data_IF_346796966207
#
_entry.id   IF_346796966207
#
_cell.length_a   1.000
_cell.length_b   1.000
_cell.length_c   1.000
_cell.angle_alpha   90.00
_cell.angle_beta   90.00
_cell.angle_gamma   90.00
#
_symmetry.space_group_name_H-M   'P 1'
#
loop_
_entity.id
_entity.type
_entity.pdbx_description
1 polymer ?
#
# COMPACT_ATOMS: atom_id res chain seq x y z
N UNK A 1 -9.94 -0.18 20.46
CA UNK A 1 -10.05 -1.67 20.29
C UNK A 1 -9.18 -1.91 19.11
N UNK A 2 -8.85 -3.27 19.51
CA UNK A 2 -8.20 -4.09 18.13
C UNK A 2 -8.94 -3.91 16.78
N UNK A 3 -8.11 -3.65 16.14
CA UNK A 3 -8.58 -4.34 14.68
C UNK A 3 -7.95 -5.00 13.28
N UNK A 4 -8.56 -5.39 12.93
CA UNK A 4 -7.85 -6.24 11.59
C UNK A 4 -8.49 -6.11 10.12
N UNK A 5 -8.44 -5.52 8.88
CA UNK A 5 -8.76 -5.32 7.98
C UNK A 5 -7.88 -5.46 6.87
N UNK A 6 -8.57 -6.31 5.71
CA UNK A 6 -7.90 -6.24 4.20
C UNK A 6 -9.18 -6.20 3.12
N UNK A 7 -8.39 -5.86 2.26
CA UNK A 7 -9.07 -6.12 0.47
C UNK A 7 -8.30 -6.10 -0.36
N UNK A 8 -8.78 -6.40 -1.33
CA UNK A 8 -7.54 -6.52 -2.73
C UNK A 8 -8.85 -6.65 -3.86
N UNK A 9 -8.20 -6.09 -4.85
CA UNK A 9 -9.26 -5.41 -5.82
C UNK A 9 -8.55 -5.46 -7.36
N UNK A 10 -8.52 -6.86 -7.74
CA UNK A 10 -8.14 -7.43 -9.14
C UNK A 10 -9.55 -6.94 -10.17
N UNK A 11 -9.43 -5.79 -10.81
CA UNK A 11 -10.15 -5.42 -11.81
C UNK A 11 -9.43 -5.25 -13.89
N UNK A 12 -9.63 -6.85 -13.56
CA UNK A 12 -9.04 -6.65 -15.13
C UNK A 12 -9.48 -6.00 -16.09
N UNK A 13 -10.61 -5.47 -16.53
CA UNK A 13 -11.23 -4.38 -17.39
C UNK A 13 -10.72 -3.15 -17.37
N UNK A 14 -10.69 -2.72 -16.00
CA UNK A 14 -9.76 -1.49 -15.34
C UNK A 14 -8.52 -1.20 -15.31
N UNK A 15 -7.79 -2.96 -15.26
CA UNK A 15 -6.52 -3.03 -15.10
C UNK A 15 -6.52 -2.41 -14.12
N UNK A 16 -6.93 -2.48 -12.80
CA UNK A 16 -6.69 -1.49 -11.41
C UNK A 16 -6.36 -3.02 -10.66
N UNK A 17 -5.36 -2.58 -9.56
CA UNK A 17 -4.61 -3.86 -9.03
C UNK A 17 -4.22 -2.67 -7.72
N UNK A 18 -5.02 -2.85 -7.22
CA UNK A 18 -5.20 -2.39 -5.29
C UNK A 18 -5.20 -3.35 -4.51
N UNK A 19 -4.27 -3.54 -3.59
CA UNK A 19 -3.89 -4.71 -2.17
C UNK A 19 -3.81 -3.05 -0.80
N UNK A 20 -4.99 -3.69 0.47
CA UNK A 20 -4.57 -2.98 1.47
C UNK A 20 -4.55 -3.69 2.79
N UNK A 21 -3.90 -3.98 3.44
CA UNK A 21 -4.30 -4.46 4.70
C UNK A 21 -3.94 -3.72 5.92
N UNK A 22 -4.54 -3.77 6.72
CA UNK A 22 -4.08 -2.67 8.03
C UNK A 22 -4.87 -3.58 9.54
N UNK A 23 -3.70 -3.68 10.40
CA UNK A 23 -3.96 -4.03 11.81
C UNK A 23 -3.91 -2.82 13.27
N UNK A 24 -4.89 -2.94 14.21
CA UNK A 24 -4.11 -2.24 14.95
C UNK A 24 -4.44 -3.01 16.12
N UNK A 25 -3.56 -2.75 17.29
CA UNK A 25 -3.59 -3.43 18.81
C UNK A 25 -3.63 -2.45 19.67
N UNK A 26 -4.19 -1.16 19.55
CA UNK A 26 -4.54 0.18 20.29
C UNK A 26 -3.88 1.33 20.16
N UNK A 27 -2.07 0.60 20.43
CA UNK A 27 -1.17 1.62 20.66
C UNK A 27 -0.20 1.57 18.94
N UNK A 28 -0.33 1.21 18.36
CA UNK A 28 0.37 0.86 16.84
C UNK A 28 -0.92 0.42 15.96
N UNK A 29 -0.52 0.97 14.70
CA UNK A 29 -1.42 0.99 13.89
C UNK A 29 -0.30 0.35 12.77
N UNK A 30 -0.05 -1.13 11.88
CA UNK A 30 0.39 -1.45 10.76
C UNK A 30 -0.40 -1.75 10.01
N UNK A 31 0.23 -1.84 8.95
CA UNK A 31 -0.18 -2.08 7.40
C UNK A 31 0.95 -1.90 5.94
N UNK A 32 -0.03 -2.67 4.80
CA UNK A 32 0.84 -2.09 4.09
C UNK A 32 -0.41 -2.14 2.44
N UNK A 33 -0.22 -1.32 1.77
CA UNK A 33 -0.92 -0.96 1.17
C UNK A 33 -0.01 -1.52 -1.04
N UNK A 34 -0.20 -1.47 -1.66
CA UNK A 34 0.06 -1.50 -3.29
C UNK A 34 -0.67 -1.36 -4.36
N UNK A 35 -0.43 -0.47 -5.20
CA UNK A 35 -1.16 0.35 -6.14
C UNK A 35 0.05 0.51 -7.16
N UNK A 36 -0.53 0.19 -8.46
CA UNK A 36 0.14 0.21 -9.36
C UNK A 36 0.14 1.53 -10.31
N UNK A 37 1.32 2.42 -10.51
CA UNK A 37 1.45 3.16 -11.25
C UNK A 37 1.46 3.46 -12.94
N UNK A 38 1.15 4.63 -13.30
CA UNK A 38 0.92 5.06 -14.77
C UNK A 38 1.93 5.10 -15.20
N UNK A 39 3.42 4.64 -14.78
CA UNK A 39 4.97 4.66 -15.33
C UNK A 39 4.72 3.45 -15.15
N UNK A 40 3.62 2.41 -15.01
CA UNK A 40 4.29 1.15 -15.15
C UNK A 40 5.18 0.35 -13.96
N UNK A 41 5.56 1.21 -12.65
CA UNK A 41 5.77 0.56 -11.60
C UNK A 41 4.46 0.11 -10.71
N UNK A 42 4.93 -0.58 -9.58
CA UNK A 42 4.07 -0.59 -8.32
C UNK A 42 4.59 -0.53 -7.52
N UNK A 43 3.76 0.73 -7.07
CA UNK A 43 4.55 1.29 -5.49
C UNK A 43 3.86 0.47 -4.43
N UNK A 44 4.85 0.09 -3.42
CA UNK A 44 4.81 -0.61 -2.43
C UNK A 44 4.69 0.15 -1.20
N UNK A 45 3.64 0.35 -0.09
CA UNK A 45 4.06 1.27 1.17
C UNK A 45 3.45 0.16 2.53
N UNK A 46 4.91 0.11 3.25
CA UNK A 46 4.72 -0.70 4.47
C UNK A 46 4.51 0.50 5.57
N UNK A 47 3.84 0.70 6.33
CA UNK A 47 3.76 1.81 7.41
C UNK A 47 3.34 1.08 8.63
N UNK A 48 3.55 1.77 10.18
CA UNK A 48 3.55 2.33 10.98
C UNK A 48 3.09 3.54 11.68
N UNK A 49 2.32 3.87 12.54
CA UNK A 49 1.65 4.64 13.13
C UNK A 49 1.67 4.03 14.80
N UNK A 50 2.43 5.15 15.21
CA UNK A 50 2.42 4.84 16.61
C UNK A 50 2.45 6.56 17.77
N UNK A 51 2.81 6.12 18.88
CA UNK A 51 2.90 7.09 19.50
C UNK A 51 3.81 8.65 18.92
N UNK A 52 5.23 7.88 18.20
CA UNK A 52 6.25 9.27 17.61
C UNK A 52 5.64 8.92 16.22
N UNK A 53 4.73 9.16 16.24
CA UNK A 53 4.00 9.66 14.39
C UNK A 53 3.60 8.34 13.72
N UNK A 54 3.57 8.83 12.29
CA UNK A 54 4.06 8.10 10.88
C UNK A 54 4.97 7.91 10.45
N UNK A 55 6.00 6.33 10.55
CA UNK A 55 6.55 6.17 9.78
C UNK A 55 6.23 5.54 8.03
N UNK A 56 6.91 5.22 7.21
CA UNK A 56 6.69 4.64 5.81
C UNK A 56 8.03 3.86 5.51
N UNK A 57 7.62 2.62 4.86
CA UNK A 57 8.84 1.86 4.11
C UNK A 57 8.57 2.15 2.43
N UNK A 58 8.78 2.95 1.38
CA UNK A 58 8.52 3.02 0.04
C UNK A 58 9.19 2.36 -0.77
N UNK A 59 8.76 0.81 -1.37
CA UNK A 59 9.43 0.35 -2.17
C UNK A 59 8.89 0.69 -3.89
N UNK A 60 9.87 0.77 -4.57
CA UNK A 60 8.85 0.47 -6.26
C UNK A 60 9.34 -0.90 -7.02
N UNK A 61 8.50 -1.64 -7.54
CA UNK A 61 8.93 -2.73 -8.39
C UNK A 61 8.17 -2.11 -9.73
N UNK A 62 9.35 -2.90 -10.73
CA UNK A 62 9.18 -2.59 -12.24
C UNK A 62 10.04 -1.60 -12.43
N UNK A 63 9.99 -0.77 -14.12
CA UNK A 63 10.70 -0.16 -14.31
C UNK A 63 9.78 1.19 -14.68
N UNK A 64 10.60 2.61 -14.15
CA UNK A 64 9.69 3.93 -14.61
C UNK A 64 10.00 3.62 -16.29
N UNK A 65 8.72 4.21 -16.76
CA UNK A 65 8.61 4.38 -18.38
C UNK A 65 8.22 6.18 -18.32
N UNK A 66 8.88 6.88 -19.59
CA UNK A 66 8.38 7.96 -19.29
C UNK A 66 8.18 8.81 -20.91
N UNK A 67 6.90 9.60 -21.54
CA UNK A 67 6.93 9.69 -22.25
C UNK A 67 7.57 10.21 -23.22
N UNK A 68 8.37 10.44 -24.77
CA UNK A 68 8.92 10.88 -25.12
C UNK A 68 8.38 12.39 -25.45
#
# INVERSE_FOLDING_TARGET
QPYSFGYDVQDKESYNDFEHNEKSDYNVVTGSYRVALPDGRTQIVTYKADAYGYTADVKYEGEAKYPE
#
